data_IF_411260265900
#
_entry.id   IF_411260265900
#
_cell.length_a   1.000
_cell.length_b   1.000
_cell.length_c   1.000
_cell.angle_alpha   90.00
_cell.angle_beta   90.00
_cell.angle_gamma   90.00
#
_symmetry.space_group_name_H-M   'P 1'
#
loop_
_entity.id
_entity.type
_entity.pdbx_description
1 polymer ?
#
# COMPACT_ATOMS: atom_id res chain seq x y z
N UNK A 1 -52.92 -14.69 -8.87
CA UNK A 1 -51.79 -15.17 -8.84
C UNK A 1 -50.67 -14.33 -9.83
N UNK A 2 -50.72 -12.80 -10.11
CA UNK A 2 -50.25 -11.95 -10.73
C UNK A 2 -49.85 -11.08 -10.39
N UNK A 3 -49.89 -10.87 -8.76
CA UNK A 3 -49.39 -9.78 -7.76
C UNK A 3 -48.28 -10.15 -7.13
N UNK A 4 -48.15 -11.57 -6.53
CA UNK A 4 -47.04 -12.33 -5.97
C UNK A 4 -46.12 -12.35 -6.60
N UNK A 5 -46.17 -12.88 -8.27
CA UNK A 5 -44.87 -12.79 -9.14
C UNK A 5 -44.33 -11.16 -9.10
N UNK A 6 -44.83 -10.47 -9.35
CA UNK A 6 -44.90 -9.34 -9.35
C UNK A 6 -43.71 -8.22 -7.60
N UNK A 7 -44.76 -8.99 -7.01
CA UNK A 7 -43.76 -8.63 -5.73
C UNK A 7 -41.93 -9.44 -5.98
N UNK A 8 -41.86 -10.33 -5.96
CA UNK A 8 -40.52 -10.92 -6.32
C UNK A 8 -39.76 -10.20 -7.50
N UNK A 9 -40.24 -9.74 -8.10
CA UNK A 9 -39.07 -9.70 -9.26
C UNK A 9 -39.09 -7.95 -8.59
N UNK A 10 -39.92 -7.28 -7.91
CA UNK A 10 -39.36 -5.43 -7.73
C UNK A 10 -39.30 -6.22 -6.35
N UNK A 11 -38.53 -7.05 -5.65
CA UNK A 11 -37.89 -7.08 -4.23
C UNK A 11 -36.28 -7.85 -5.24
N UNK A 12 -36.11 -8.54 -5.76
CA UNK A 12 -34.89 -9.11 -7.11
C UNK A 12 -34.24 -7.87 -7.19
N UNK A 13 -35.13 -6.70 -8.23
CA UNK A 13 -34.31 -5.26 -8.33
C UNK A 13 -34.30 -4.60 -7.54
N UNK A 14 -34.27 -4.62 -6.54
CA UNK A 14 -34.13 -3.73 -5.34
C UNK A 14 -32.63 -3.96 -4.85
N UNK A 15 -32.82 -5.51 -4.77
CA UNK A 15 -31.24 -6.27 -3.89
C UNK A 15 -30.32 -5.85 -5.34
N UNK A 16 -30.86 -6.23 -6.56
CA UNK A 16 -29.48 -5.62 -7.57
C UNK A 16 -29.04 -4.77 -7.40
N UNK A 17 -29.99 -3.58 -7.22
CA UNK A 17 -29.97 -2.10 -6.55
C UNK A 17 -28.62 -1.54 -5.90
N UNK A 18 -29.30 -2.43 -4.75
CA UNK A 18 -28.19 -2.11 -3.34
C UNK A 18 -26.91 -3.01 -3.82
N UNK A 19 -26.61 -3.85 -4.01
CA UNK A 19 -25.99 -4.43 -4.34
C UNK A 19 -24.65 -3.58 -5.27
N UNK A 20 -24.95 -3.58 -6.56
CA UNK A 20 -24.80 -2.46 -7.32
C UNK A 20 -24.05 -1.42 -6.59
N UNK A 21 -24.61 -0.63 -5.61
CA UNK A 21 -24.24 0.60 -4.90
C UNK A 21 -23.39 0.42 -3.87
N UNK A 22 -23.37 -0.86 -3.60
CA UNK A 22 -22.39 -1.25 -2.70
C UNK A 22 -21.28 -1.17 -3.07
N UNK A 23 -20.82 -1.73 -4.08
CA UNK A 23 -19.79 -2.04 -4.72
C UNK A 23 -19.17 -0.68 -5.20
N UNK A 24 -20.47 0.63 -5.54
CA UNK A 24 -20.00 1.38 -6.00
C UNK A 24 -19.40 2.64 -4.76
N UNK A 25 -19.94 2.22 -3.90
CA UNK A 25 -19.97 2.64 -2.38
C UNK A 25 -18.65 2.18 -1.59
N UNK A 26 -17.80 1.47 -2.10
CA UNK A 26 -16.12 1.31 -2.23
C UNK A 26 -15.63 2.70 -2.68
N UNK A 27 -15.61 3.93 -2.30
CA UNK A 27 -15.30 4.88 -2.26
C UNK A 27 -13.76 4.62 -2.90
N UNK A 28 -14.03 5.61 -4.23
CA UNK A 28 -12.10 5.73 -4.19
C UNK A 28 -11.50 6.07 -3.01
N UNK A 29 -10.87 4.60 -2.04
CA UNK A 29 -10.75 5.58 -0.72
C UNK A 29 -9.24 6.20 -1.27
N UNK A 30 -9.30 7.68 -0.88
CA UNK A 30 -8.43 8.66 -1.72
C UNK A 30 -7.07 8.08 -0.41
N UNK A 31 -5.83 7.80 -1.14
CA UNK A 31 -4.52 7.69 -0.76
C UNK A 31 -4.28 8.69 0.22
N UNK A 32 -4.74 8.88 0.93
CA UNK A 32 -4.21 10.09 1.85
C UNK A 32 -4.05 9.72 3.29
N UNK A 33 -2.53 10.42 3.74
CA UNK A 33 -1.95 10.48 4.87
C UNK A 33 -3.25 10.94 5.70
N UNK A 34 -3.01 10.34 6.83
CA UNK A 34 -3.92 10.41 8.24
C UNK A 34 -5.02 9.61 8.10
N UNK A 35 -5.39 9.07 6.64
CA UNK A 35 -6.67 8.66 6.32
C UNK A 35 -6.48 6.82 6.22
N UNK A 36 -6.62 6.40 4.98
CA UNK A 36 -5.98 5.05 4.34
C UNK A 36 -4.48 4.90 4.63
N UNK A 37 -3.76 6.01 4.79
CA UNK A 37 -2.01 6.45 4.90
C UNK A 37 -1.82 6.05 6.23
N UNK A 38 -1.12 5.85 6.94
CA UNK A 38 -0.31 6.32 8.41
C UNK A 38 0.27 7.83 7.82
N UNK A 39 -0.04 8.83 8.79
CA UNK A 39 0.69 10.23 8.52
C UNK A 39 2.06 10.16 8.83
N UNK A 40 2.34 9.31 9.42
CA UNK A 40 4.19 9.44 9.00
C UNK A 40 4.16 7.49 8.57
N UNK A 41 4.29 7.45 7.28
CA UNK A 41 3.98 6.49 6.08
C UNK A 41 5.20 5.40 6.65
N UNK A 42 5.23 4.36 7.25
CA UNK A 42 5.93 2.93 7.09
C UNK A 42 7.02 3.14 7.41
N UNK A 43 7.23 3.79 9.13
CA UNK A 43 8.53 3.69 9.64
C UNK A 43 9.35 2.54 9.87
N UNK A 44 8.59 1.70 9.78
CA UNK A 44 9.14 0.19 10.10
C UNK A 44 10.02 -0.01 8.76
N UNK A 45 8.81 -0.03 7.81
CA UNK A 45 9.63 0.25 6.06
C UNK A 45 10.77 0.67 5.76
N UNK A 46 11.01 2.02 6.23
CA UNK A 46 12.21 2.86 6.34
C UNK A 46 13.18 2.37 6.21
N UNK A 47 13.38 1.95 7.77
CA UNK A 47 14.52 1.62 8.45
C UNK A 47 14.87 0.19 7.23
N UNK A 48 13.93 -0.98 7.00
CA UNK A 48 13.98 -2.24 6.49
C UNK A 48 14.68 -1.88 4.77
N UNK A 49 14.18 -1.17 4.45
CA UNK A 49 14.43 -0.77 2.55
C UNK A 49 15.80 0.00 3.15
N UNK A 50 16.54 0.92 3.97
CA UNK A 50 17.61 1.60 4.62
C UNK A 50 18.59 0.00 4.85
N UNK A 51 18.19 -0.30 5.63
CA UNK A 51 19.12 -1.33 5.86
C UNK A 51 19.56 -2.57 4.64
N UNK A 52 18.50 -2.48 3.65
CA UNK A 52 18.83 -3.81 2.43
C UNK A 52 19.41 -2.77 1.13
N UNK A 53 18.97 -1.63 1.02
CA UNK A 53 20.37 -0.96 0.29
C UNK A 53 21.22 -0.10 0.34
N UNK A 54 21.34 0.46 1.53
CA UNK A 54 22.35 1.47 2.20
C UNK A 54 23.53 0.62 3.05
N UNK A 55 23.60 -0.39 3.21
CA UNK A 55 24.36 -0.92 4.53
C UNK A 55 24.76 -0.03 5.74
N UNK A 56 23.38 0.32 5.93
CA UNK A 56 22.95 1.01 7.38
C UNK A 56 22.94 0.06 7.76
N UNK A 57 24.11 -0.38 9.02
CA UNK A 57 24.24 -1.38 10.21
C UNK A 57 22.77 -1.30 11.15
N UNK A 58 21.67 -2.37 10.88
CA UNK A 58 20.70 -1.86 11.79
C UNK A 58 20.93 -2.66 13.33
N UNK A 59 19.99 -2.19 13.88
CA UNK A 59 20.19 -2.27 15.45
C UNK A 59 19.45 -3.53 15.94
N UNK A 60 18.54 -4.07 15.13
CA UNK A 60 17.82 -5.31 15.01
C UNK A 60 17.85 -6.18 13.85
N UNK A 61 17.48 -7.55 13.75
CA UNK A 61 17.80 -8.73 12.84
C UNK A 61 16.87 -8.12 11.81
N UNK A 62 17.36 -8.19 10.49
CA UNK A 62 16.94 -8.47 9.14
C UNK A 62 15.39 -8.76 9.44
N UNK A 63 15.10 -10.04 9.56
CA UNK A 63 13.76 -10.53 9.75
C UNK A 63 12.84 -9.97 10.28
N UNK A 64 13.39 -9.17 11.78
CA UNK A 64 12.60 -8.42 12.93
C UNK A 64 12.08 -6.85 11.87
N UNK A 65 13.01 -7.10 11.80
CA UNK A 65 12.80 -5.11 10.64
C UNK A 65 11.80 -5.55 9.45
N UNK A 66 11.70 -7.10 9.21
CA UNK A 66 10.95 -6.75 8.23
C UNK A 66 9.58 -7.36 8.02
N UNK A 67 9.58 -7.95 9.62
CA UNK A 67 8.06 -8.50 9.92
C UNK A 67 7.41 -7.06 10.23
N UNK A 68 8.24 -6.62 10.91
CA UNK A 68 7.14 -5.22 11.23
C UNK A 68 7.53 -3.96 9.75
N UNK A 69 7.69 -4.37 9.24
CA UNK A 69 7.53 -3.67 7.79
C UNK A 69 6.35 -4.05 7.20
N UNK A 70 6.46 -5.38 7.10
CA UNK A 70 5.20 -6.23 6.71
C UNK A 70 3.78 -5.70 7.15
N UNK A 71 4.21 -6.35 8.83
CA UNK A 71 2.93 -5.89 9.25
C UNK A 71 2.20 -4.06 8.93
N UNK A 72 2.87 -3.55 9.09
CA UNK A 72 2.70 -1.78 8.72
C UNK A 72 2.15 -1.41 7.53
N UNK A 73 2.66 -2.63 6.43
CA UNK A 73 2.17 -2.15 5.01
C UNK A 73 0.28 -2.95 4.57
N UNK A 74 0.58 -4.10 5.40
CA UNK A 74 -0.60 -4.77 5.58
C UNK A 74 -1.74 -4.17 6.09
N UNK A 75 -1.67 -3.04 7.29
CA UNK A 75 -2.65 -2.52 7.55
C UNK A 75 -2.70 -1.36 6.82
N UNK A 76 -2.35 -0.91 5.62
CA UNK A 76 -2.57 -0.48 4.48
C UNK A 76 -3.33 -0.95 3.84
N UNK A 77 -4.85 -0.43 3.18
CA UNK A 77 -5.90 -0.79 2.16
C UNK A 77 -4.61 -1.07 0.91
N UNK A 78 -5.05 -2.54 -0.28
CA UNK A 78 -4.09 -3.07 -1.22
C UNK A 78 -3.85 -1.87 -2.00
N UNK A 79 -5.10 -1.21 -2.36
CA UNK A 79 -5.43 -0.26 -3.23
C UNK A 79 -4.50 1.26 -3.06
N UNK A 80 -3.99 1.22 -1.66
CA UNK A 80 -3.00 2.09 -1.49
C UNK A 80 -1.71 1.80 -0.83
N UNK A 81 -1.60 0.71 -0.89
CA UNK A 81 0.34 0.07 -0.71
C UNK A 81 1.43 0.45 -1.66
N UNK A 82 0.92 0.69 -3.01
CA UNK A 82 1.89 1.32 -3.57
C UNK A 82 1.94 2.99 -3.20
N UNK A 83 0.78 3.67 -3.09
CA UNK A 83 0.99 4.94 -2.87
C UNK A 83 1.98 5.02 -1.13
N UNK A 84 1.63 4.11 -0.51
CA UNK A 84 2.01 4.44 1.02
C UNK A 84 3.71 4.36 0.41
N UNK A 85 4.08 3.05 0.01
CA UNK A 85 5.66 3.05 -0.06
C UNK A 85 6.16 4.00 -1.11
N UNK A 86 5.70 4.90 -1.85
CA UNK A 86 5.91 6.08 -2.80
C UNK A 86 6.25 7.41 -1.66
N UNK A 87 5.26 7.93 -0.74
CA UNK A 87 5.21 8.34 0.10
C UNK A 87 6.25 8.41 1.33
N UNK A 88 6.79 7.05 1.74
CA UNK A 88 7.66 6.99 2.44
C UNK A 88 9.15 7.21 1.72
N UNK A 89 9.06 6.96 0.81
CA UNK A 89 10.64 7.39 0.11
C UNK A 89 10.46 9.41 -0.16
N UNK A 90 9.45 9.36 -0.25
CA UNK A 90 9.66 10.82 -0.29
C UNK A 90 9.47 11.80 0.74
N UNK A 91 9.24 11.10 1.70
CA UNK A 91 8.96 11.45 3.40
C UNK A 91 10.63 10.92 3.88
N UNK A 92 11.40 10.24 3.15
CA UNK A 92 12.90 9.66 3.31
C UNK A 92 13.42 10.91 2.66
N UNK A 93 13.48 11.35 1.25
CA UNK A 93 14.53 12.57 0.71
C UNK A 93 14.19 13.61 1.30
N UNK A 94 12.98 13.87 1.85
CA UNK A 94 12.95 15.48 2.31
C UNK A 94 13.39 15.60 3.74
N UNK A 95 13.65 14.50 5.04
CA UNK A 95 14.07 14.08 5.59
C UNK A 95 15.64 13.94 6.04
N UNK A 96 16.24 13.41 4.98
CA UNK A 96 17.44 12.83 5.03
C UNK A 96 18.14 14.05 4.30
N UNK A 97 19.60 14.42 5.54
CA UNK A 97 20.91 15.63 4.92
C UNK A 97 21.26 15.27 3.76
N UNK A 98 22.20 15.78 3.24
CA UNK A 98 23.33 15.41 2.21
C UNK A 98 23.63 13.80 2.56
N UNK A 99 23.90 13.47 2.93
CA UNK A 99 24.17 11.95 3.21
C UNK A 99 23.02 11.22 2.98
N UNK A 100 21.95 11.52 2.92
CA UNK A 100 20.60 10.53 3.09
C UNK A 100 20.47 10.75 1.50
N UNK A 101 20.54 11.28 0.59
CA UNK A 101 20.58 11.66 -0.68
C UNK A 101 21.04 10.78 -1.16
N UNK A 102 21.98 10.24 -1.29
CA UNK A 102 23.09 9.23 -2.20
C UNK A 102 22.36 7.74 -1.88
N UNK A 103 21.66 7.56 -0.84
CA UNK A 103 21.17 6.43 -0.73
C UNK A 103 19.25 6.21 -0.67
N UNK A 104 18.94 7.85 -1.27
CA UNK A 104 17.81 7.22 -1.71
C UNK A 104 17.20 6.82 -2.96
N UNK A 105 18.40 6.80 -4.42
CA UNK A 105 18.22 6.38 -5.27
C UNK A 105 18.03 5.08 -5.38
N UNK A 106 18.62 3.75 -4.37
CA UNK A 106 18.51 2.71 -4.13
C UNK A 106 17.39 2.51 -3.39
N UNK A 107 16.57 3.26 -2.14
CA UNK A 107 15.80 2.96 -1.60
C UNK A 107 14.76 3.21 -2.41
N UNK A 108 14.58 4.24 -3.54
CA UNK A 108 13.43 4.20 -4.55
C UNK A 108 13.05 3.24 -5.09
N UNK A 109 14.13 2.39 -6.02
CA UNK A 109 14.31 1.33 -6.39
C UNK A 109 13.89 0.22 -6.31
N UNK A 110 14.41 -0.09 -4.81
CA UNK A 110 13.84 -1.50 -3.97
C UNK A 110 12.37 -1.05 -3.31
N UNK A 111 11.72 0.19 -2.82
CA UNK A 111 10.64 0.06 -2.09
C UNK A 111 9.94 -0.80 -2.95
N UNK A 112 9.62 -0.64 -4.05
CA UNK A 112 8.44 -1.18 -4.90
C UNK A 112 8.57 -2.61 -4.91
N UNK A 113 9.84 -3.34 -4.17
CA UNK A 113 10.03 -4.97 -4.35
C UNK A 113 9.21 -5.44 -3.01
N UNK A 114 9.18 -4.38 -1.50
CA UNK A 114 8.39 -4.44 -0.36
C UNK A 114 7.16 -5.76 -0.77
N UNK A 115 6.43 -4.89 -1.59
CA UNK A 115 5.22 -6.03 -1.63
C UNK A 115 5.31 -7.41 -2.71
N UNK A 116 6.55 -6.99 -2.92
CA UNK A 116 6.58 -8.90 -3.64
C UNK A 116 6.60 -9.83 -2.63
N UNK A 117 6.46 -11.15 -3.59
CA UNK A 117 6.57 -12.39 -3.11
C UNK A 117 7.71 -13.04 -1.90
N UNK A 118 8.87 -12.29 -2.62
CA UNK A 118 10.31 -12.58 -1.85
C UNK A 118 10.33 -11.53 -0.59
N UNK A 119 9.77 -10.79 -0.63
CA UNK A 119 9.10 -9.60 0.70
C UNK A 119 8.06 -9.64 1.37
N UNK A 120 7.19 -9.07 1.15
CA UNK A 120 5.41 -9.10 2.07
C UNK A 120 4.64 -10.17 1.39
N UNK A 121 4.66 -10.02 0.11
CA UNK A 121 3.67 -11.13 -0.50
C UNK A 121 2.04 -10.85 -0.68
N UNK A 122 2.12 -9.06 -0.72
CA UNK A 122 1.38 -8.35 -0.36
C UNK A 122 0.44 -7.73 -1.53
N UNK A 123 -0.93 -8.24 -1.95
CA UNK A 123 -1.79 -7.56 -3.27
C UNK A 123 -1.73 -6.01 -3.20
N UNK A 124 -1.87 -5.63 -4.26
CA UNK A 124 -2.31 -3.97 -4.49
C UNK A 124 -3.16 -3.47 -5.08
N UNK A 125 -3.04 -2.74 -5.73
CA UNK A 125 -4.18 -1.68 -6.52
C UNK A 125 -3.72 -2.81 -7.76
N UNK A 126 -3.10 -3.26 -7.88
CA UNK A 126 -2.72 -4.53 -9.64
C UNK A 126 -3.66 -5.43 -9.63
N UNK A 127 -4.18 -6.07 -7.94
CA UNK A 127 -4.73 -7.29 -8.03
C UNK A 127 -3.11 -8.71 -7.23
N UNK A 128 -2.39 -8.02 -7.70
CA UNK A 128 -1.18 -8.81 -7.78
C UNK A 128 0.22 -8.05 -6.74
N UNK A 129 1.40 -8.55 -6.07
CA UNK A 129 2.04 -8.39 -5.35
C UNK A 129 3.19 -7.70 -6.15
N UNK A 130 2.60 -6.42 -6.50
CA UNK A 130 3.59 -5.60 -7.89
C UNK A 130 3.15 -4.37 -7.12
N UNK A 131 3.96 -3.50 -7.36
CA UNK A 131 4.25 -1.63 -7.62
C UNK A 131 4.82 -1.65 -8.56
N UNK A 132 4.63 -0.32 -9.65
CA UNK A 132 5.62 -0.08 -10.50
C UNK A 132 6.66 0.79 -9.81
N UNK A 133 7.94 0.81 -10.45
CA UNK A 133 9.14 1.25 -9.73
C UNK A 133 9.01 3.24 -10.14
N UNK A 134 9.32 3.79 -8.81
CA UNK A 134 9.04 4.81 -8.38
C UNK A 134 9.78 5.47 -8.81
N UNK A 135 10.79 5.53 -9.25
CA UNK A 135 11.83 6.43 -10.66
C UNK A 135 11.52 6.26 -11.49
N UNK A 136 10.10 5.65 -12.36
CA UNK A 136 10.21 5.43 -13.79
C UNK A 136 9.30 6.53 -14.07
N UNK A 137 8.60 7.22 -13.51
CA UNK A 137 7.58 8.74 -13.73
C UNK A 137 8.49 10.44 -13.64
N UNK A 138 10.07 10.65 -13.97
CA UNK A 138 10.73 11.72 -13.85
C UNK A 138 11.17 11.75 -14.91
#
# INVERSE_FOLDING_TARGET
MASRNHLHLWAAVLLAVLAAAAEAARSPSCCVPGQAIPLRPLPGCRWYVASRTCGVVPRLPPEVMKAMCCRQLEAVPAECRCKALRLMVEDTSRSAGLRGQVCWHAQAEFAPAVVTEAECGLTTIHGRPFCDALSAES
#
